data_IF_409414626929
#
_entry.id   IF_409414626929
#
_cell.length_a   1.000
_cell.length_b   1.000
_cell.length_c   1.000
_cell.angle_alpha   90.00
_cell.angle_beta   90.00
_cell.angle_gamma   90.00
#
_symmetry.space_group_name_H-M   'P 1'
#
loop_
_entity.id
_entity.type
_entity.pdbx_description
1 polymer ?
#
# COMPACT_ATOMS: atom_id res chain seq x y z
N UNK A 1 -4.97 -16.20 -7.97
CA UNK A 1 -4.21 -16.10 -9.03
C UNK A 1 -3.72 -17.43 -9.51
N UNK A 2 -2.78 -18.06 -8.37
CA UNK A 2 -2.38 -19.22 -8.31
C UNK A 2 -3.30 -20.40 -9.18
N UNK A 3 -4.50 -20.35 -8.30
CA UNK A 3 -5.23 -21.07 -8.95
C UNK A 3 -5.88 -21.01 -10.25
N UNK A 4 -6.46 -20.02 -10.75
CA UNK A 4 -6.99 -19.63 -12.12
C UNK A 4 -5.86 -20.31 -12.91
N UNK A 5 -4.86 -19.74 -12.70
CA UNK A 5 -3.57 -20.03 -13.63
C UNK A 5 -3.13 -21.47 -13.99
N UNK A 6 -3.10 -22.67 -12.53
CA UNK A 6 -3.60 -23.82 -12.79
C UNK A 6 -4.05 -24.58 -13.62
N UNK A 7 -5.45 -24.00 -13.33
CA UNK A 7 -6.44 -24.10 -14.37
C UNK A 7 -6.49 -23.49 -15.48
N UNK A 8 -6.17 -22.99 -16.55
CA UNK A 8 -6.04 -22.12 -17.47
C UNK A 8 -7.50 -21.21 -17.47
N UNK A 9 -7.65 -20.74 -16.32
CA UNK A 9 -8.43 -19.98 -16.40
C UNK A 9 -8.09 -18.24 -16.49
N UNK A 10 -8.99 -17.57 -17.36
CA UNK A 10 -8.07 -16.36 -17.75
C UNK A 10 -8.41 -14.88 -15.87
N UNK A 11 -7.10 -14.76 -16.20
CA UNK A 11 -6.50 -13.58 -15.03
C UNK A 11 -6.06 -12.59 -15.16
N UNK A 12 -6.11 -11.03 -14.34
CA UNK A 12 -5.60 -9.99 -14.46
C UNK A 12 -4.25 -9.61 -14.29
N UNK A 13 -3.33 -10.70 -13.96
CA UNK A 13 -2.13 -10.70 -13.43
C UNK A 13 -1.87 -10.27 -12.21
N UNK A 14 -2.67 -9.79 -11.86
CA UNK A 14 -2.25 -8.74 -10.70
C UNK A 14 -3.76 -8.89 -9.82
N UNK A 15 -3.58 -8.93 -8.30
CA UNK A 15 -4.55 -8.82 -6.72
C UNK A 15 -4.36 -7.47 -6.43
N UNK A 16 -5.23 -6.82 -6.13
CA UNK A 16 -4.85 -5.94 -4.94
C UNK A 16 -5.92 -5.70 -3.79
N UNK A 17 -4.80 -6.04 -2.55
CA UNK A 17 -5.20 -5.87 -1.24
C UNK A 17 -5.56 -4.49 -0.47
N UNK A 18 -6.83 -4.44 0.05
CA UNK A 18 -7.23 -3.25 0.51
C UNK A 18 -7.25 -3.43 2.00
N UNK A 19 -6.16 -2.85 2.72
CA UNK A 19 -6.30 -3.23 4.31
C UNK A 19 -6.98 -4.55 4.83
N UNK A 20 -6.02 -5.47 4.35
CA UNK A 20 -5.99 -6.93 4.56
C UNK A 20 -5.92 -7.34 6.11
N UNK A 21 -5.49 -6.83 6.51
CA UNK A 21 -5.12 -7.22 8.32
C UNK A 21 -5.78 -5.87 8.99
N UNK A 22 -6.99 -5.18 9.05
CA UNK A 22 -7.24 -4.55 9.51
C UNK A 22 -8.52 -4.93 10.70
N UNK A 23 -8.55 -6.28 10.70
CA UNK A 23 -9.39 -6.66 11.83
C UNK A 23 -8.58 -7.30 12.77
N UNK A 24 -7.47 -7.20 12.26
CA UNK A 24 -6.27 -7.27 13.55
C UNK A 24 -5.19 -6.45 14.28
N UNK A 25 -6.11 -5.10 13.66
CA UNK A 25 -5.39 -4.26 13.90
C UNK A 25 -6.06 -3.22 14.98
N UNK A 26 -7.13 -3.63 15.15
CA UNK A 26 -7.89 -3.08 16.68
C UNK A 26 -7.68 -3.11 18.19
N UNK A 27 -6.76 -2.40 18.66
CA UNK A 27 -6.04 -2.39 20.08
C UNK A 27 -7.30 -2.54 21.36
N UNK A 28 -8.14 -2.20 20.97
CA UNK A 28 -9.44 -2.18 22.01
C UNK A 28 -10.54 -3.32 21.45
N UNK A 29 -10.33 -3.86 20.84
CA UNK A 29 -10.58 -5.42 20.59
C UNK A 29 -10.68 -6.03 21.75
N UNK A 30 -11.36 -6.19 22.58
CA UNK A 30 -11.71 -7.34 24.05
C UNK A 30 -11.27 -8.87 23.76
N UNK A 31 -11.95 -9.29 22.28
CA UNK A 31 -11.69 -10.81 22.04
C UNK A 31 -10.11 -11.08 22.30
N UNK A 32 -10.44 -12.25 23.00
CA UNK A 32 -9.14 -13.22 23.94
C UNK A 32 -8.90 -14.13 22.38
N UNK A 33 -7.61 -12.81 21.71
CA UNK A 33 -7.26 -13.99 20.91
C UNK A 33 -5.92 -14.54 21.09
N UNK A 34 -5.92 -16.06 20.79
CA UNK A 34 -4.79 -17.01 21.05
C UNK A 34 -3.18 -16.63 20.33
N UNK A 35 -3.44 -15.58 19.82
CA UNK A 35 -2.17 -15.13 19.11
C UNK A 35 -2.56 -13.77 19.19
N UNK A 36 -1.31 -12.68 19.30
CA UNK A 36 -1.45 -11.63 19.29
C UNK A 36 -1.54 -10.86 17.64
N UNK A 37 -2.71 -10.09 17.60
CA UNK A 37 -2.77 -9.59 16.31
C UNK A 37 -1.45 -9.01 15.73
N UNK A 38 -0.43 -7.90 16.23
CA UNK A 38 0.76 -7.97 16.29
C UNK A 38 1.96 -8.78 15.25
N UNK A 39 1.29 -10.29 15.91
CA UNK A 39 2.07 -11.07 15.58
C UNK A 39 1.88 -11.87 13.63
N UNK A 40 0.19 -11.78 13.77
CA UNK A 40 -0.25 -11.72 12.67
C UNK A 40 -0.04 -11.26 11.15
N UNK A 41 0.24 -9.73 11.69
CA UNK A 41 0.49 -8.74 10.77
C UNK A 41 1.91 -8.58 10.34
N UNK A 42 2.69 -9.33 11.13
CA UNK A 42 4.54 -9.12 11.07
C UNK A 42 5.01 -10.25 10.13
N UNK A 43 3.71 -11.78 10.48
CA UNK A 43 4.00 -12.94 9.63
C UNK A 43 3.64 -12.71 8.12
N UNK A 44 2.37 -12.04 8.00
CA UNK A 44 1.83 -12.19 6.43
C UNK A 44 2.98 -11.34 6.29
N UNK A 45 3.71 -10.10 6.55
CA UNK A 45 4.43 -9.22 5.58
C UNK A 45 5.89 -9.67 5.27
N UNK A 46 6.36 -10.41 6.27
CA UNK A 46 7.56 -11.48 6.49
C UNK A 46 7.41 -12.40 5.11
N UNK A 47 5.97 -13.32 5.31
CA UNK A 47 5.81 -14.08 3.81
C UNK A 47 5.85 -13.67 2.64
N UNK A 48 5.49 -12.61 2.60
CA UNK A 48 5.46 -11.70 1.30
C UNK A 48 6.63 -11.18 0.67
N UNK A 49 7.52 -10.89 1.62
CA UNK A 49 9.09 -10.20 1.67
C UNK A 49 9.31 -11.53 0.76
N UNK A 50 9.14 -12.83 1.00
CA UNK A 50 9.67 -13.89 0.48
C UNK A 50 9.06 -14.34 -0.95
N UNK A 51 8.16 -13.37 -1.42
CA UNK A 51 7.35 -14.58 -2.14
C UNK A 51 7.81 -14.23 -3.61
N UNK A 52 7.73 -15.23 -4.19
CA UNK A 52 8.45 -15.69 -5.19
C UNK A 52 7.08 -16.20 -6.32
N UNK A 53 5.90 -15.94 -5.88
CA UNK A 53 4.67 -16.55 -6.94
C UNK A 53 4.61 -15.75 -8.05
N UNK A 54 3.27 -16.40 -9.33
CA UNK A 54 3.31 -15.76 -10.28
C UNK A 54 2.14 -14.23 -10.08
N UNK A 55 2.39 -13.74 -11.11
CA UNK A 55 1.78 -12.29 -10.67
C UNK A 55 2.02 -11.46 -9.79
N UNK A 56 1.39 -9.99 -9.97
CA UNK A 56 1.96 -8.87 -8.82
C UNK A 56 0.80 -8.70 -7.98
N UNK A 57 1.50 -8.50 -6.37
CA UNK A 57 0.26 -8.46 -5.59
C UNK A 57 0.99 -6.88 -4.60
N UNK A 58 -0.38 -6.32 -4.91
CA UNK A 58 -0.48 -4.79 -4.58
C UNK A 58 -0.74 -5.40 -3.21
N UNK A 59 -0.84 -4.39 -1.78
CA UNK A 59 -1.08 -3.89 -1.01
C UNK A 59 -1.14 -2.72 -0.53
N UNK A 60 -2.08 -2.24 -0.19
CA UNK A 60 -2.65 -0.94 -0.15
C UNK A 60 -2.68 -0.58 1.44
N UNK A 61 -1.58 -0.14 2.34
CA UNK A 61 -1.98 0.22 4.43
C UNK A 61 -2.16 1.30 4.16
N UNK A 62 -2.43 2.14 5.40
CA UNK A 62 -2.34 3.13 5.89
C UNK A 62 -1.04 2.97 7.46
N UNK A 63 -0.73 2.15 7.72
CA UNK A 63 -0.11 1.66 9.15
C UNK A 63 1.78 1.17 8.64
N UNK A 64 2.51 1.86 8.84
CA UNK A 64 3.75 1.56 8.43
C UNK A 64 4.20 -0.18 9.39
N UNK A 65 5.15 -0.85 8.65
CA UNK A 65 5.52 -2.42 8.65
C UNK A 65 6.55 -2.00 9.42
N UNK A 66 6.89 -3.41 9.87
CA UNK A 66 8.30 -3.80 11.20
C UNK A 66 9.92 -3.08 9.80
N UNK A 67 10.50 -2.68 10.35
CA UNK A 67 11.60 -1.58 9.46
C UNK A 67 12.10 -2.88 9.01
N UNK A 68 12.94 -4.13 9.29
CA UNK A 68 13.66 -5.06 8.71
C UNK A 68 12.56 -5.38 7.57
N UNK A 69 11.25 -5.19 7.33
CA UNK A 69 10.66 -6.43 6.30
C UNK A 69 10.38 -5.29 5.67
N UNK A 70 10.15 -3.77 5.84
CA UNK A 70 10.24 -2.77 4.89
C UNK A 70 11.30 -2.47 3.72
N UNK A 71 12.32 -2.92 4.81
CA UNK A 71 13.92 -2.58 3.59
C UNK A 71 13.96 -3.65 2.67
N UNK A 72 13.21 -4.77 2.85
CA UNK A 72 13.09 -6.11 1.74
C UNK A 72 12.17 -5.71 0.85
N UNK A 73 10.78 -5.00 1.41
CA UNK A 73 9.48 -5.27 0.32
C UNK A 73 9.44 -3.54 -0.14
N UNK A 74 10.62 -2.68 0.04
CA UNK A 74 10.68 -1.49 0.31
C UNK A 74 9.39 -0.80 -0.64
N UNK A 75 8.29 -0.84 0.22
CA UNK A 75 7.07 0.00 0.06
C UNK A 75 6.99 2.16 -0.14
N UNK A 76 5.99 1.88 -1.06
CA UNK A 76 6.08 3.09 -1.78
C UNK A 76 5.24 3.89 -0.66
N UNK A 77 5.60 5.02 0.20
CA UNK A 77 4.91 6.17 1.47
C UNK A 77 4.68 7.00 0.63
N UNK A 78 3.11 7.40 1.00
CA UNK A 78 2.76 8.96 0.69
C UNK A 78 3.13 9.28 1.89
N UNK A 79 3.82 10.47 1.98
CA UNK A 79 4.25 11.09 3.04
C UNK A 79 3.11 12.60 3.74
N UNK A 80 2.77 12.92 2.32
CA UNK A 80 1.59 14.22 2.08
C UNK A 80 2.63 15.01 2.60
N UNK A 81 4.37 15.17 2.53
CA UNK A 81 4.58 16.40 2.84
C UNK A 81 5.42 16.71 1.25
N UNK A 82 5.43 17.91 1.00
CA UNK A 82 5.96 18.63 -0.01
C UNK A 82 7.32 18.16 -0.22
N UNK A 83 8.47 17.62 -1.29
CA UNK A 83 9.95 17.77 -1.23
C UNK A 83 10.22 16.45 -0.88
N UNK A 84 9.39 15.22 -0.17
CA UNK A 84 9.92 14.49 0.88
C UNK A 84 9.11 12.77 0.37
N UNK A 85 10.04 12.42 -0.23
CA UNK A 85 9.22 11.03 -1.17
C UNK A 85 7.73 11.89 -1.88
N UNK A 86 6.94 10.59 -1.98
CA UNK A 86 5.95 10.67 -3.02
C UNK A 86 4.66 11.48 -1.86
N UNK A 87 4.46 13.01 -2.64
CA UNK A 87 2.98 13.57 -1.43
C UNK A 87 1.84 12.86 -1.88
N UNK A 88 1.26 11.51 -2.90
CA UNK A 88 0.15 11.05 -2.28
C UNK A 88 0.15 10.19 -3.86
N UNK A 89 -0.50 9.51 -3.81
CA UNK A 89 -1.12 8.29 -5.13
C UNK A 89 -0.85 9.06 -6.41
N UNK A 90 -2.03 10.59 -6.29
CA UNK A 90 -1.99 11.03 -8.07
C UNK A 90 -0.61 12.18 -7.69
N UNK A 91 -0.19 12.67 -8.82
CA UNK A 91 0.85 13.71 -8.93
C UNK A 91 0.02 14.85 -8.39
N UNK A 92 0.87 15.65 -8.04
CA UNK A 92 0.64 16.95 -7.44
C UNK A 92 -0.06 17.93 -8.57
N UNK A 93 -1.15 18.15 -9.51
CA UNK A 93 -1.24 19.29 -9.86
C UNK A 93 -0.23 20.49 -9.96
N UNK A 94 1.06 20.46 -10.55
CA UNK A 94 1.58 21.51 -10.59
C UNK A 94 0.30 23.12 -10.50
N UNK A 95 -0.01 23.64 -10.08
CA UNK A 95 -0.31 25.16 -10.40
C UNK A 95 0.28 25.57 -11.56
N UNK A 96 0.01 25.13 -12.52
CA UNK A 96 0.73 26.29 -13.74
C UNK A 96 0.42 27.67 -13.29
N UNK A 97 0.65 28.03 -12.99
CA UNK A 97 0.37 29.80 -13.01
C UNK A 97 0.93 30.37 -14.26
N UNK A 98 -0.31 29.97 -14.92
CA UNK A 98 -0.09 30.46 -16.51
C UNK A 98 -0.51 32.19 -16.09
N UNK A 99 0.35 32.74 -16.01
CA UNK A 99 -0.42 34.44 -16.75
C UNK A 99 -1.56 34.53 -16.64
N UNK A 100 -2.49 34.98 -15.96
CA UNK A 100 -3.81 35.74 -16.50
C UNK A 100 -2.68 36.96 -16.68
N UNK A 101 -3.23 37.70 -17.76
CA UNK A 101 -2.90 39.00 -18.18
C UNK A 101 -3.56 39.89 -16.96
N UNK A 102 -3.02 40.71 -16.21
CA UNK A 102 -4.07 41.90 -15.64
C UNK A 102 -4.80 42.58 -16.17
N UNK A 103 -5.83 42.61 -15.47
CA UNK A 103 -7.12 42.90 -16.30
C UNK A 103 -6.98 44.67 -16.30
N UNK A 104 -5.74 45.20 -16.75
CA UNK A 104 -5.07 46.83 -16.43
C UNK A 104 -4.18 47.29 -17.45
N UNK A 105 -4.72 46.36 -18.65
CA UNK A 105 -4.21 46.74 -20.22
C UNK A 105 -5.60 47.17 -20.93
N UNK A 106 -6.40 47.90 -20.43
CA UNK A 106 -7.46 49.02 -21.49
C UNK A 106 -7.73 50.27 -20.50
#
# INVERSE_FOLDING_TARGET
MEHALEKGHPHLGAVVLDSPLKTYADPDSTEEHDVLPATVIDRFYDWMSTWRGRGQVIVLENEPIKTETAEVLEPITFTRVRGNGRYGFYPLRDVVNNHLPNPSDE
#
